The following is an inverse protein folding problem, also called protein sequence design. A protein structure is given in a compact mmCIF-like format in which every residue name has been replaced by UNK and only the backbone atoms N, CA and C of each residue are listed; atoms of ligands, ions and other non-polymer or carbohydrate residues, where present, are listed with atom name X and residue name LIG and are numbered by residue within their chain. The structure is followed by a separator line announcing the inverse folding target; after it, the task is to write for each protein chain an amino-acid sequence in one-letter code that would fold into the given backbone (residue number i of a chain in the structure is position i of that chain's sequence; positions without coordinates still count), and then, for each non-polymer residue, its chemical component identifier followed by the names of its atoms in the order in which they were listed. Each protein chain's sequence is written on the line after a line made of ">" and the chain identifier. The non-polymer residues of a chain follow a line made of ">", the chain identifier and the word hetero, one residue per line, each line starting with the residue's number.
data_IF_490221576591
#
_entry.id   IF_490221576591
#
_cell.length_a   1.000
_cell.length_b   1.000
_cell.length_c   1.000
_cell.angle_alpha   90.00
_cell.angle_beta   90.00
_cell.angle_gamma   90.00
#
_symmetry.space_group_name_H-M   'P 1'
#
loop_
_entity.id
_entity.type
_entity.pdbx_description
1 polymer ?
#
# COMPACT_ATOMS: atom_id res chain seq x y z
N UNK A 1 -5.58 -7.72 26.90
CA UNK A 1 -4.38 -6.69 27.01
C UNK A 1 -3.90 -6.23 25.70
N UNK A 2 -3.16 -7.34 25.00
CA UNK A 2 -2.11 -7.42 24.00
C UNK A 2 -2.99 -6.55 22.66
N UNK A 3 -3.54 -6.78 22.18
CA UNK A 3 -4.55 -5.92 20.90
C UNK A 3 -4.63 -4.45 20.90
N UNK A 4 -5.00 -4.20 22.30
CA UNK A 4 -5.02 -3.04 22.44
C UNK A 4 -3.61 -2.59 21.94
N UNK A 5 -2.42 -2.98 22.69
CA UNK A 5 -0.97 -2.14 22.82
C UNK A 5 -0.40 -2.57 21.08
N UNK A 6 -1.17 -3.37 20.51
CA UNK A 6 -0.59 -3.45 18.76
C UNK A 6 -1.31 -2.06 18.27
N UNK A 7 -2.45 -2.08 18.28
CA UNK A 7 -3.64 -0.83 18.30
C UNK A 7 -2.75 0.58 18.28
N UNK A 8 -2.05 0.41 19.75
CA UNK A 8 -2.15 2.11 19.91
C UNK A 8 -0.84 2.30 19.23
N UNK A 9 -0.01 1.32 18.58
CA UNK A 9 1.22 1.57 17.26
C UNK A 9 0.59 2.52 16.87
N UNK A 10 -0.02 2.00 16.06
CA UNK A 10 -0.97 2.04 14.56
C UNK A 10 -1.55 3.39 14.43
N UNK A 11 -2.30 3.94 15.76
CA UNK A 11 -3.00 5.20 15.69
C UNK A 11 -1.88 5.74 15.64
N UNK A 12 -0.47 6.13 15.97
CA UNK A 12 0.55 7.06 15.70
C UNK A 12 0.62 7.13 14.00
N UNK A 13 0.87 5.82 13.55
CA UNK A 13 0.96 5.81 12.02
C UNK A 13 -0.03 6.10 11.32
N UNK A 14 -1.16 6.29 12.03
CA UNK A 14 -2.32 7.09 11.01
C UNK A 14 -2.20 8.49 11.13
N UNK A 15 -2.17 9.05 12.15
CA UNK A 15 -2.12 10.44 12.41
C UNK A 15 -0.97 11.21 11.73
N UNK A 16 0.46 10.59 11.86
CA UNK A 16 0.99 11.18 10.99
C UNK A 16 1.38 10.77 9.48
N UNK A 17 0.50 9.75 8.81
CA UNK A 17 0.49 9.70 7.84
C UNK A 17 0.21 10.82 6.48
N UNK A 18 1.14 10.99 5.82
CA UNK A 18 1.31 12.04 4.62
C UNK A 18 -0.02 11.75 3.47
N UNK A 19 -0.82 11.00 3.03
CA UNK A 19 -2.33 10.91 2.63
C UNK A 19 -3.21 11.33 3.54
N UNK A 20 -3.22 11.12 4.83
CA UNK A 20 -4.65 12.00 5.77
C UNK A 20 -3.99 13.61 5.41
N UNK A 21 -2.80 14.29 5.82
CA UNK A 21 -3.09 15.67 5.58
C UNK A 21 -2.38 16.18 4.57
N UNK A 22 -2.08 15.56 3.22
CA UNK A 22 -2.09 16.10 1.90
C UNK A 22 -3.83 16.03 1.37
N UNK A 23 -4.42 15.18 2.08
CA UNK A 23 -6.04 14.59 0.81
C UNK A 23 -6.81 16.18 1.71
N UNK A 24 -6.47 16.31 3.49
CA UNK A 24 -6.84 17.46 4.11
C UNK A 24 -6.90 18.65 3.88
N UNK A 25 -5.30 19.25 3.38
CA UNK A 25 -5.19 20.04 2.60
C UNK A 25 -5.66 20.87 1.09
N UNK A 26 -5.16 19.61 0.20
CA UNK A 26 -5.94 19.67 -1.19
C UNK A 26 -7.19 19.78 -1.48
N UNK A 27 -8.08 18.94 -0.69
CA UNK A 27 -9.29 18.52 -1.08
C UNK A 27 -10.60 19.16 0.14
N UNK A 28 -10.33 18.29 1.13
CA UNK A 28 -10.78 18.41 2.14
C UNK A 28 -11.51 20.66 2.46
N UNK A 29 -9.93 21.12 3.02
CA UNK A 29 -10.74 22.93 3.50
C UNK A 29 -11.27 23.55 2.01
N UNK A 30 -11.76 22.60 1.41
CA UNK A 30 -11.93 23.65 -0.44
C UNK A 30 -13.53 23.19 -0.25
N UNK A 31 -13.70 22.23 0.22
CA UNK A 31 -14.85 21.16 -0.52
C UNK A 31 -15.75 20.70 0.74
N UNK A 32 -17.45 20.66 0.41
CA UNK A 32 -18.63 20.45 1.33
C UNK A 32 -17.87 18.86 1.98
N UNK A 33 -18.05 19.19 3.40
CA UNK A 33 -18.26 17.53 4.05
C UNK A 33 -18.43 15.87 3.46
N UNK A 34 -19.53 16.40 2.43
CA UNK A 34 -20.21 14.78 1.32
C UNK A 34 -18.81 14.67 0.39
N UNK A 35 -18.57 15.87 -0.12
CA UNK A 35 -18.30 15.66 -0.89
C UNK A 35 -15.81 15.02 -0.79
N UNK A 36 -15.99 15.72 0.83
CA UNK A 36 -14.77 15.19 1.22
C UNK A 36 -14.45 13.49 2.01
N UNK A 37 -15.67 13.49 2.26
CA UNK A 37 -16.20 12.20 2.84
C UNK A 37 -15.44 10.88 1.63
N UNK A 38 -16.64 11.48 0.38
CA UNK A 38 -16.55 10.39 -0.41
C UNK A 38 -14.80 10.32 -1.34
N UNK A 39 -14.05 10.95 -1.48
CA UNK A 39 -12.86 11.35 -1.47
C UNK A 39 -12.01 10.94 -0.83
N UNK A 40 -11.89 10.91 0.59
CA UNK A 40 -11.14 10.30 1.75
C UNK A 40 -11.36 8.62 1.49
N UNK A 41 -12.68 7.67 1.27
CA UNK A 41 -12.75 6.57 1.20
C UNK A 41 -12.44 6.23 0.12
N UNK A 42 -12.66 6.77 -0.57
CA UNK A 42 -12.06 6.75 -2.47
C UNK A 42 -10.27 6.48 -2.28
N UNK A 43 -9.89 7.50 -1.94
CA UNK A 43 -8.36 7.16 -1.67
C UNK A 43 -7.73 6.05 -0.79
N UNK A 44 -8.87 6.13 0.45
CA UNK A 44 -8.23 5.16 1.38
C UNK A 44 -8.67 3.76 0.61
N UNK A 45 -9.12 3.12 0.15
CA UNK A 45 -9.86 2.10 -0.67
C UNK A 45 -8.34 2.02 -1.70
N UNK A 46 -7.94 2.98 -2.48
CA UNK A 46 -7.02 2.89 -3.57
C UNK A 46 -5.89 2.79 -2.54
N UNK A 47 -5.54 3.12 -1.95
CA UNK A 47 -4.11 3.21 -0.97
C UNK A 47 -4.17 1.42 -0.52
N UNK A 48 -5.35 1.27 0.47
CA UNK A 48 -5.61 -0.13 0.96
C UNK A 48 -5.18 -1.12 -0.08
N UNK A 49 -5.66 -1.06 -1.81
CA UNK A 49 -5.89 -2.25 -2.82
C UNK A 49 -4.19 -2.23 -3.46
N UNK A 50 -3.82 -1.10 -3.08
CA UNK A 50 -1.83 -1.33 -3.44
C UNK A 50 -0.68 -1.83 -2.32
N UNK A 51 -1.73 -1.78 -0.86
CA UNK A 51 -0.81 -2.67 -0.19
C UNK A 51 -1.26 -3.67 -0.29
N UNK A 52 -2.33 -4.14 -0.56
CA UNK A 52 -2.74 -5.92 -0.45
C UNK A 52 -2.02 -6.35 -1.76
N UNK A 53 -2.14 -5.67 -3.14
CA UNK A 53 -1.29 -6.20 -3.79
C UNK A 53 0.30 -6.45 -3.98
N UNK A 54 0.69 -5.52 -3.06
CA UNK A 54 1.93 -5.71 -2.68
C UNK A 54 2.35 -6.42 -1.65
N UNK A 55 1.39 -6.73 -0.40
CA UNK A 55 1.77 -7.45 0.73
C UNK A 55 1.72 -9.19 -0.33
N UNK A 56 0.89 -9.40 -1.41
CA UNK A 56 0.71 -10.99 -1.76
C UNK A 56 2.44 -11.26 -2.32
N UNK A 57 2.82 -9.97 -3.46
CA UNK A 57 3.67 -10.22 -4.05
C UNK A 57 5.01 -10.73 -2.64
N UNK A 58 4.88 -9.94 -1.59
CA UNK A 58 5.98 -10.10 -0.73
C UNK A 58 5.76 -11.47 -0.03
N UNK A 59 4.57 -12.06 0.18
CA UNK A 59 4.35 -12.85 0.94
C UNK A 59 4.59 -14.33 0.28
N UNK A 60 4.32 -14.25 -1.02
CA UNK A 60 4.84 -15.19 -1.98
C UNK A 60 6.25 -15.32 -2.53
N UNK A 61 6.58 -14.00 -2.76
CA UNK A 61 7.93 -14.03 -2.91
C UNK A 61 9.29 -14.28 -1.62
N UNK A 62 8.91 -13.71 -0.70
CA UNK A 62 9.35 -13.54 1.11
C UNK A 62 9.36 -14.80 1.66
N UNK A 63 8.28 -15.40 1.71
CA UNK A 63 7.72 -16.60 2.44
C UNK A 63 7.74 -18.08 1.99
N UNK A 64 7.47 -17.76 0.46
CA UNK A 64 7.10 -19.07 -0.11
C UNK A 64 5.03 -19.28 0.25
N UNK A 65 4.65 -18.40 0.67
CA UNK A 65 2.78 -18.57 1.18
C UNK A 65 2.10 -17.89 0.79
N UNK A 66 0.92 -18.32 0.74
CA UNK A 66 0.12 -17.53 0.21
C UNK A 66 -1.07 -17.90 1.46
N UNK A 67 -1.66 -16.82 2.25
CA UNK A 67 -2.19 -16.23 3.17
C UNK A 67 -1.92 -17.70 4.49
N UNK A 68 -0.82 -17.98 4.45
CA UNK A 68 -0.04 -19.09 5.83
C UNK A 68 -0.35 -20.47 4.59
N UNK A 69 -0.57 -20.84 3.59
CA UNK A 69 -0.77 -21.79 2.83
C UNK A 69 0.75 -21.74 2.15
N UNK A 70 1.42 -22.92 2.06
CA UNK A 70 2.97 -23.07 1.23
C UNK A 70 2.45 -23.31 0.10
N UNK A 71 2.78 -22.65 -1.06
CA UNK A 71 2.55 -22.60 -2.37
C UNK A 71 3.85 -22.72 -3.23
N UNK A 72 4.46 -22.87 -3.01
CA UNK A 72 5.73 -22.99 -3.44
C UNK A 72 6.43 -24.17 -3.22
N UNK A 73 7.51 -24.89 -4.21
CA UNK A 73 8.09 -26.15 -3.78
C UNK A 73 9.08 -25.96 -3.03
N UNK A 74 9.09 -27.31 -2.14
CA UNK A 74 10.52 -27.59 -1.41
C UNK A 74 12.09 -27.17 -1.88
N UNK A 75 12.46 -26.59 -2.75
CA UNK A 75 13.70 -25.96 -3.51
C UNK A 75 13.47 -24.57 -3.51
N UNK A 76 12.57 -23.66 -3.41
CA UNK A 76 12.09 -22.33 -3.08
C UNK A 76 12.65 -21.71 -1.30
N UNK A 77 13.79 -21.24 -1.83
CA UNK A 77 14.36 -20.76 -0.71
C UNK A 77 14.10 -19.39 -0.39
N UNK A 78 13.51 -19.53 0.92
CA UNK A 78 12.47 -18.13 1.13
C UNK A 78 13.69 -16.60 1.25
N UNK A 79 13.77 -15.65 0.13
CA UNK A 79 14.66 -14.94 0.16
C UNK A 79 14.00 -13.88 1.02
N UNK A 80 14.70 -13.96 2.44
CA UNK A 80 14.91 -12.44 3.31
C UNK A 80 15.24 -11.01 2.52
N UNK A 81 15.21 -10.71 1.46
CA UNK A 81 15.35 -9.58 0.88
C UNK A 81 14.28 -9.17 0.26
N UNK A 82 12.96 -10.25 0.27
CA UNK A 82 11.97 -9.41 0.06
C UNK A 82 11.04 -9.17 1.32
N UNK A 83 11.47 -9.23 2.36
CA UNK A 83 11.27 -9.01 3.57
C UNK A 83 11.42 -7.57 3.71
N UNK A 84 12.55 -7.13 3.63
CA UNK A 84 13.26 -5.94 4.04
C UNK A 84 12.17 -4.97 3.47
N UNK A 85 12.37 -2.94 3.86
CA UNK A 85 11.64 -2.52 3.81
C UNK A 85 12.41 -1.68 1.97
N UNK A 86 13.12 -1.76 2.05
CA UNK A 86 13.80 -1.81 0.29
C UNK A 86 13.03 -2.22 -0.64
N UNK A 87 12.34 -3.47 -0.43
CA UNK A 87 11.85 -4.65 -1.67
C UNK A 87 10.20 -3.89 -1.61
N UNK A 88 9.98 -2.88 -0.96
CA UNK A 88 8.86 -2.31 -1.18
C UNK A 88 8.74 -1.55 -2.23
N UNK A 89 9.66 -0.49 -2.49
CA UNK A 89 10.10 0.64 -2.86
C UNK A 89 10.24 -0.42 -4.48
N UNK A 90 10.99 -1.18 -4.75
CA UNK A 90 11.35 -1.67 -6.07
C UNK A 90 9.88 -2.12 -6.58
N UNK A 91 8.94 -2.72 -5.69
CA UNK A 91 7.65 -3.34 -5.73
C UNK A 91 6.90 -2.39 -6.32
N UNK A 92 6.52 -1.50 -5.72
CA UNK A 92 5.67 -0.27 -6.14
C UNK A 92 6.12 0.43 -7.27
N UNK A 93 7.63 0.55 -7.50
CA UNK A 93 8.29 1.60 -8.81
C UNK A 93 8.08 0.14 -9.87
N UNK A 94 7.94 -0.83 -9.90
CA UNK A 94 7.46 -1.88 -11.08
C UNK A 94 6.29 -1.71 -11.47
N UNK A 95 4.86 -1.45 -10.56
CA UNK A 95 3.91 -1.48 -10.32
C UNK A 95 3.40 -0.08 -10.90
N UNK A 96 3.87 0.82 -10.72
CA UNK A 96 4.07 2.34 -11.38
C UNK A 96 4.44 2.66 -12.76
N UNK A 97 5.32 2.00 -13.06
CA UNK A 97 5.99 1.18 -14.60
C UNK A 97 4.80 0.84 -15.53
N UNK A 98 4.04 -0.60 -14.87
CA UNK A 98 3.61 -1.04 -15.41
C UNK A 98 1.91 -0.11 -16.06
N UNK A 99 1.48 0.65 -14.90
CA UNK A 99 0.42 1.34 -14.91
C UNK A 99 0.77 2.18 -15.65
N UNK A 100 2.04 3.18 -16.03
CA UNK A 100 2.25 4.37 -17.00
C UNK A 100 2.67 3.50 -18.44
N UNK A 101 3.29 2.58 -18.37
CA UNK A 101 3.56 2.03 -19.94
C UNK A 101 2.14 1.28 -20.19
N UNK A 102 0.81 0.65 -19.30
CA UNK A 102 -0.12 0.60 -20.10
C UNK A 102 -0.89 2.00 -20.52
N UNK A 103 -1.25 2.94 -19.32
CA UNK A 103 -1.36 4.59 -19.82
C UNK A 103 -0.43 5.28 -20.29
N UNK A 104 -0.39 5.10 -21.27
CA UNK A 104 0.59 6.74 -21.93
C UNK A 104 -0.12 7.87 -21.51
N UNK A 105 -1.22 8.24 -21.31
CA UNK A 105 -1.79 9.74 -20.48
C UNK A 105 -1.65 10.36 -19.33
N UNK A 106 -0.89 9.34 -18.57
CA UNK A 106 -0.59 9.89 -17.24
C UNK A 106 1.15 10.08 -17.13
N UNK A 107 1.97 9.96 -18.11
CA UNK A 107 3.87 10.23 -18.76
C UNK A 107 3.41 12.03 -18.78
N UNK A 108 2.72 12.37 -19.58
CA UNK A 108 2.43 13.88 -19.89
C UNK A 108 1.68 14.61 -19.25
N UNK A 109 1.13 14.91 -17.96
CA UNK A 109 0.17 15.87 -17.29
C UNK A 109 1.13 16.61 -16.66
N UNK A 110 2.26 17.00 -16.83
CA UNK A 110 3.33 17.81 -16.15
C UNK A 110 2.54 18.96 -16.68
#
# INVERSE_FOLDING_TARGET
>A
YDVYKQMSVYIGLIITNCIIMGRLEAFAMANKPWQSLLDGIGNGVGYGAILVTVALFREVFGKGTIMGYKVLPSWYEPNGLMLIPAAAIFLIGIIIWVQRAMNKKLVDIS
#
